data_IF_668351898876
#
_entry.id   IF_668351898876
#
_cell.length_a   1.000
_cell.length_b   1.000
_cell.length_c   1.000
_cell.angle_alpha   90.00
_cell.angle_beta   90.00
_cell.angle_gamma   90.00
#
_symmetry.space_group_name_H-M   'P 1'
#
loop_
_entity.id
_entity.type
_entity.pdbx_description
1 polymer ?
#
# COMPACT_ATOMS: atom_id res chain seq x y z
N UNK A 1 -2.53 -13.19 -13.27
CA UNK A 1 -4.00 -12.84 -13.98
C UNK A 1 -3.75 -11.46 -14.44
N UNK A 2 -3.33 -10.45 -13.88
CA UNK A 2 -2.87 -8.87 -14.58
C UNK A 2 -2.17 -8.67 -15.46
N UNK A 3 -0.92 -9.60 -15.34
CA UNK A 3 -0.15 -9.65 -16.88
C UNK A 3 -0.37 -10.41 -18.01
N UNK A 4 -1.60 -11.46 -18.32
CA UNK A 4 -1.91 -11.90 -19.23
C UNK A 4 -2.85 -11.00 -19.69
N UNK A 5 -3.80 -9.87 -19.30
CA UNK A 5 -5.02 -8.95 -19.54
C UNK A 5 -3.95 -8.45 -20.57
N UNK A 6 -2.86 -7.95 -19.82
CA UNK A 6 -1.78 -6.96 -20.48
C UNK A 6 -1.43 -7.27 -21.71
N UNK A 7 -0.55 -8.14 -21.74
CA UNK A 7 0.03 -9.21 -23.07
C UNK A 7 -1.23 -9.24 -23.78
N UNK A 8 -2.38 -9.92 -23.59
CA UNK A 8 -3.30 -9.86 -24.39
C UNK A 8 -3.49 -8.65 -25.34
N UNK A 9 -4.16 -7.16 -24.60
CA UNK A 9 -4.51 -6.50 -24.99
C UNK A 9 -3.53 -5.64 -26.03
N UNK A 10 -1.88 -5.69 -25.68
CA UNK A 10 -0.98 -5.41 -26.37
C UNK A 10 -0.93 -6.17 -27.56
N UNK A 11 -1.09 -7.73 -27.58
CA UNK A 11 -0.83 -8.59 -28.72
C UNK A 11 -2.98 -8.56 -29.46
N UNK A 12 -3.68 -8.23 -29.37
CA UNK A 12 -4.89 -7.73 -30.11
C UNK A 12 -4.67 -6.10 -30.60
N UNK A 13 -3.89 -5.38 -29.84
CA UNK A 13 -3.03 -4.06 -31.04
C UNK A 13 -2.13 -3.98 -31.96
N UNK A 14 -1.27 -5.35 -31.48
CA UNK A 14 -0.54 -5.47 -32.78
C UNK A 14 -0.98 -6.43 -33.88
N UNK A 15 -1.59 -7.24 -33.43
CA UNK A 15 -2.90 -7.92 -34.63
C UNK A 15 -3.39 -6.99 -35.23
N UNK A 16 -4.17 -5.93 -35.14
CA UNK A 16 -5.40 -4.95 -35.52
C UNK A 16 -4.52 -4.13 -36.27
N UNK A 17 -3.50 -3.72 -35.88
CA UNK A 17 -2.49 -3.11 -36.58
C UNK A 17 -1.84 -3.43 -37.62
N UNK A 18 -1.28 -4.81 -37.44
CA UNK A 18 -1.02 -5.71 -39.02
C UNK A 18 -1.96 -5.95 -39.71
N UNK A 19 -3.30 -5.94 -39.69
CA UNK A 19 -4.09 -6.28 -40.48
C UNK A 19 -5.07 -4.97 -40.58
N UNK A 20 -4.67 -4.16 -40.48
CA UNK A 20 -5.35 -2.57 -41.15
C UNK A 20 -4.33 -2.12 -41.65
N UNK A 21 -2.87 -2.59 -41.62
CA UNK A 21 -1.37 -2.04 -42.28
C UNK A 21 -0.95 -1.23 -41.51
N UNK A 22 -1.52 -0.69 -40.21
CA UNK A 22 -1.14 0.64 -39.64
C UNK A 22 0.24 0.40 -38.61
N UNK A 23 1.08 -0.94 -39.31
CA UNK A 23 2.18 -0.74 -38.15
C UNK A 23 2.47 0.13 -37.97
N UNK A 24 2.98 1.28 -38.64
CA UNK A 24 4.10 2.22 -38.87
C UNK A 24 3.66 3.51 -37.58
N UNK A 25 1.90 3.68 -37.33
CA UNK A 25 1.47 4.25 -36.25
C UNK A 25 1.32 3.40 -35.20
N UNK A 26 1.65 2.24 -35.34
CA UNK A 26 1.83 1.39 -33.74
C UNK A 26 3.31 1.69 -33.27
N UNK A 27 4.32 1.42 -33.93
CA UNK A 27 5.69 1.64 -33.84
C UNK A 27 5.79 3.03 -33.42
N UNK A 28 5.41 4.04 -33.55
CA UNK A 28 5.29 6.15 -33.53
C UNK A 28 4.59 5.62 -31.68
N UNK A 29 3.49 5.16 -31.86
CA UNK A 29 2.78 5.54 -30.84
C UNK A 29 3.83 4.46 -29.44
N UNK A 30 4.17 3.66 -30.14
CA UNK A 30 5.03 2.89 -28.75
C UNK A 30 6.04 3.62 -28.30
N UNK A 31 6.95 4.20 -29.59
CA UNK A 31 8.02 5.05 -28.96
C UNK A 31 7.84 6.34 -28.24
N UNK A 32 6.35 6.61 -28.52
CA UNK A 32 5.93 8.49 -28.39
C UNK A 32 5.43 7.71 -26.65
N UNK A 33 4.75 7.01 -26.46
CA UNK A 33 4.25 5.86 -24.76
C UNK A 33 5.66 5.76 -24.13
N UNK A 34 6.55 5.75 -24.62
CA UNK A 34 7.89 5.22 -24.23
C UNK A 34 8.42 6.81 -23.91
N UNK A 35 8.55 7.30 -24.37
CA UNK A 35 9.11 9.37 -24.17
C UNK A 35 7.96 9.76 -23.27
N UNK A 36 6.66 9.89 -23.23
CA UNK A 36 5.84 9.96 -22.10
C UNK A 36 5.77 9.35 -20.72
N UNK A 37 6.33 7.73 -20.74
CA UNK A 37 6.39 7.00 -19.66
C UNK A 37 7.19 7.69 -18.78
N UNK A 38 8.93 7.94 -19.48
CA UNK A 38 9.81 8.66 -18.76
C UNK A 38 10.11 10.17 -18.64
N UNK A 39 9.34 10.53 -19.16
CA UNK A 39 8.73 12.28 -18.61
C UNK A 39 7.56 12.14 -17.23
N UNK A 40 6.62 11.19 -17.22
CA UNK A 40 6.04 10.88 -16.02
C UNK A 40 7.07 10.72 -15.12
N UNK A 41 7.30 9.76 -15.38
CA UNK A 41 8.54 9.05 -13.90
C UNK A 41 9.25 10.40 -13.67
N UNK A 42 10.12 11.06 -14.11
CA UNK A 42 10.56 12.10 -13.50
C UNK A 42 9.63 13.25 -12.69
N UNK A 43 8.34 13.69 -13.53
CA UNK A 43 7.68 14.52 -12.91
C UNK A 43 6.87 13.85 -11.33
N UNK A 44 6.48 12.39 -11.60
CA UNK A 44 6.35 12.03 -10.31
C UNK A 44 7.61 11.57 -9.12
N UNK A 45 8.98 11.23 -9.57
CA UNK A 45 9.90 11.52 -8.37
C UNK A 45 9.97 13.15 -8.11
N UNK A 46 9.28 14.27 -8.88
CA UNK A 46 9.87 15.74 -8.56
C UNK A 46 8.51 15.97 -7.09
N UNK A 47 7.74 15.47 -7.63
CA UNK A 47 5.99 15.34 -7.06
C UNK A 47 6.09 14.82 -5.55
N UNK A 48 6.65 13.73 -5.66
CA UNK A 48 6.93 12.46 -4.81
C UNK A 48 8.05 13.05 -3.51
N UNK A 49 9.71 13.83 -4.17
CA UNK A 49 10.29 14.09 -3.14
C UNK A 49 9.95 15.47 -2.20
N UNK A 50 8.73 16.42 -3.67
CA UNK A 50 7.99 17.47 -2.51
C UNK A 50 7.62 17.30 -1.15
N UNK A 51 6.83 16.14 -1.37
CA UNK A 51 5.53 15.72 -0.43
C UNK A 51 6.47 15.28 0.58
N UNK A 52 7.11 14.16 0.42
CA UNK A 52 8.12 13.48 1.43
C UNK A 52 9.17 14.65 2.34
N UNK A 53 9.74 15.87 1.49
CA UNK A 53 10.12 16.69 2.51
C UNK A 53 9.04 17.23 2.84
N UNK A 54 7.67 17.77 2.87
CA UNK A 54 6.51 18.57 3.37
C UNK A 54 6.06 17.62 4.37
N UNK A 55 5.98 16.03 4.21
CA UNK A 55 6.02 15.33 5.31
C UNK A 55 6.77 15.06 6.76
N UNK A 56 8.05 15.30 6.20
CA UNK A 56 9.32 15.67 7.36
C UNK A 56 9.62 16.52 8.09
N UNK A 57 8.79 17.93 7.41
CA UNK A 57 8.23 18.91 8.44
C UNK A 57 7.22 18.55 9.58
N UNK A 58 6.11 18.07 8.72
CA UNK A 58 5.06 17.76 9.51
C UNK A 58 5.48 16.85 10.86
N UNK A 59 6.23 16.10 10.64
CA UNK A 59 6.73 14.97 11.62
C UNK A 59 7.19 15.47 12.57
N UNK A 60 8.46 16.44 12.31
CA UNK A 60 9.24 16.87 13.04
C UNK A 60 8.59 18.47 13.81
N UNK A 61 7.50 18.92 13.45
CA UNK A 61 6.61 20.18 14.11
C UNK A 61 5.94 19.26 14.95
N UNK A 62 5.73 17.63 15.05
CA UNK A 62 5.12 16.96 16.12
C UNK A 62 3.84 17.09 15.50
N UNK A 63 2.79 17.86 14.65
CA UNK A 63 1.55 17.71 14.17
C UNK A 63 1.36 16.21 13.66
N UNK A 64 1.57 15.67 13.40
CA UNK A 64 1.33 13.53 12.91
C UNK A 64 1.41 13.68 14.53
N UNK A 65 2.01 13.77 15.33
CA UNK A 65 1.85 13.31 16.93
C UNK A 65 0.34 13.62 17.37
N UNK A 66 -0.15 14.90 17.32
CA UNK A 66 -1.10 15.72 17.65
C UNK A 66 -2.32 15.14 16.15
N UNK A 67 -2.32 15.07 15.04
CA UNK A 67 -3.00 14.27 14.61
C UNK A 67 -3.75 12.46 14.79
N UNK A 68 -2.73 11.33 15.19
CA UNK A 68 -2.44 10.98 15.89
C UNK A 68 -3.36 10.58 16.98
N UNK A 69 -3.12 11.72 18.38
CA UNK A 69 -3.88 11.76 19.06
C UNK A 69 -5.44 11.93 19.29
N UNK A 70 -5.50 12.66 17.97
CA UNK A 70 -7.03 13.32 17.45
C UNK A 70 -7.86 11.95 16.97
N UNK A 71 -7.25 11.11 15.88
CA UNK A 71 -7.88 10.06 15.71
C UNK A 71 -8.31 9.01 16.42
N UNK A 72 -7.38 8.64 18.03
CA UNK A 72 -7.80 7.43 18.75
C UNK A 72 -8.84 7.54 19.01
N UNK A 73 -9.94 8.46 19.55
CA UNK A 73 -11.53 8.16 20.06
C UNK A 73 -11.94 7.73 18.58
N UNK A 74 -11.88 7.71 17.06
CA UNK A 74 -12.34 6.66 15.89
C UNK A 74 -11.71 5.78 16.10
N UNK A 75 -10.49 5.36 16.18
CA UNK A 75 -9.76 4.08 16.50
C UNK A 75 -10.15 3.24 17.35
N UNK A 76 -10.58 3.59 18.03
CA UNK A 76 -11.42 3.10 19.61
C UNK A 76 -12.61 2.55 19.46
N UNK A 77 -13.43 3.53 18.07
CA UNK A 77 -14.87 3.02 17.88
C UNK A 77 -14.52 2.22 16.96
N UNK A 78 -13.73 1.72 15.84
CA UNK A 78 -13.76 0.97 14.90
C UNK A 78 -13.27 0.10 15.43
N UNK A 79 -11.97 -0.67 16.36
CA UNK A 79 -11.42 -1.07 16.90
C UNK A 79 -11.50 -1.44 18.31
N UNK A 80 -12.83 -1.33 19.11
CA UNK A 80 -13.17 -1.74 20.53
C UNK A 80 -12.24 -3.01 20.84
N UNK A 81 -12.15 -4.26 20.41
CA UNK A 81 -11.35 -4.69 20.86
C UNK A 81 -9.65 -5.11 20.61
N UNK A 82 -8.82 -4.12 20.08
CA UNK A 82 -7.61 -3.64 20.77
C UNK A 82 -7.57 -3.19 21.62
N UNK A 83 -6.43 -3.48 22.51
CA UNK A 83 -6.41 -3.01 23.78
C UNK A 83 -5.51 -1.65 23.79
N UNK A 84 -5.94 -0.76 24.86
CA UNK A 84 -5.39 0.67 24.36
C UNK A 84 -4.47 1.05 24.68
N UNK A 85 -3.27 0.26 24.88
CA UNK A 85 -2.08 0.39 25.18
C UNK A 85 -1.32 -0.44 23.65
N UNK A 86 -1.30 -0.93 23.34
CA UNK A 86 -1.30 -1.73 21.92
C UNK A 86 -0.45 -1.18 20.65
N UNK A 87 0.61 -1.58 20.70
CA UNK A 87 1.34 -0.97 19.34
C UNK A 87 0.56 -0.82 18.02
N UNK A 88 -0.29 -1.83 17.80
CA UNK A 88 -1.12 -1.51 16.49
C UNK A 88 -1.89 -0.46 16.76
N UNK A 89 -2.29 -0.47 17.47
CA UNK A 89 -3.66 1.29 17.50
C UNK A 89 -2.41 2.27 17.07
N UNK A 90 -1.40 2.44 17.16
CA UNK A 90 -0.78 3.54 17.32
C UNK A 90 0.24 3.76 15.22
N UNK A 91 0.33 2.16 14.79
CA UNK A 91 0.18 1.85 13.21
C UNK A 91 -0.54 2.17 12.86
N UNK A 92 -2.02 1.83 12.80
CA UNK A 92 -2.89 1.67 12.53
C UNK A 92 -3.42 3.55 12.60
N UNK A 93 -3.14 4.32 13.15
CA UNK A 93 -3.50 5.21 13.26
C UNK A 93 -2.69 6.39 12.22
N UNK A 94 -1.54 5.58 12.39
CA UNK A 94 -0.32 6.67 11.39
C UNK A 94 -0.53 6.33 10.26
N UNK A 95 -0.79 4.89 9.65
CA UNK A 95 -1.68 4.36 8.29
C UNK A 95 -3.10 5.27 8.00
N UNK A 96 -3.17 5.26 8.47
CA UNK A 96 -4.77 6.17 8.47
C UNK A 96 -4.43 7.72 8.24
N UNK A 97 -3.93 8.29 9.16
CA UNK A 97 -3.36 9.60 8.69
C UNK A 97 -2.52 9.63 7.45
N UNK A 98 -1.74 9.26 7.13
CA UNK A 98 -0.94 8.95 6.19
C UNK A 98 -1.86 8.56 4.79
N UNK A 99 -3.04 7.99 4.97
CA UNK A 99 -3.72 7.98 3.67
C UNK A 99 -4.60 9.27 3.77
N UNK A 100 -4.77 9.71 4.52
CA UNK A 100 -5.76 10.82 4.85
C UNK A 100 -4.59 12.17 3.87
N UNK A 101 -3.42 12.47 4.14
CA UNK A 101 -3.02 13.06 3.43
C UNK A 101 -2.45 13.05 2.26
N UNK A 102 -3.14 11.81 1.69
CA UNK A 102 -2.22 11.38 0.29
C UNK A 102 -1.20 10.61 0.32
N UNK A 103 -0.84 10.54 1.68
CA UNK A 103 0.53 9.47 1.57
C UNK A 103 0.73 8.39 1.51
N UNK A 104 0.16 7.46 -0.02
CA UNK A 104 0.32 6.19 -0.15
C UNK A 104 1.41 5.52 -0.23
N UNK A 105 2.65 5.90 -0.42
CA UNK A 105 4.02 5.18 -0.07
C UNK A 105 4.00 5.34 1.59
N UNK A 106 4.16 6.82 2.37
CA UNK A 106 4.37 7.00 3.56
C UNK A 106 3.75 5.30 4.47
N UNK A 107 2.26 5.28 4.07
CA UNK A 107 1.27 4.32 4.61
C UNK A 107 1.90 3.03 4.60
N UNK A 108 2.49 2.26 3.41
CA UNK A 108 2.74 1.17 3.49
C UNK A 108 3.21 0.09 4.47
N UNK A 109 4.53 0.86 5.29
CA UNK A 109 5.21 0.49 5.99
C UNK A 109 4.63 0.27 7.44
N UNK A 110 3.85 1.57 7.51
CA UNK A 110 3.07 1.37 8.98
C UNK A 110 2.04 0.71 8.47
N UNK A 111 1.07 0.33 7.51
CA UNK A 111 0.37 -0.51 7.50
C UNK A 111 1.14 -2.43 7.61
N UNK A 112 2.05 -2.40 7.28
CA UNK A 112 2.79 -4.05 6.97
C UNK A 112 3.06 -4.09 9.00
N UNK A 113 3.59 -3.06 9.47
CA UNK A 113 3.65 -3.10 10.99
C UNK A 113 2.39 -3.66 11.88
N UNK A 114 1.39 -2.89 11.40
CA UNK A 114 0.38 -2.80 11.87
C UNK A 114 -0.25 -4.00 11.51
N UNK A 115 -0.46 -4.89 10.72
CA UNK A 115 -1.20 -5.99 10.21
C UNK A 115 0.02 -7.06 11.20
N UNK A 116 1.33 -6.78 10.90
CA UNK A 116 2.54 -7.22 12.10
C UNK A 116 1.95 -7.43 13.05
N UNK A 117 1.89 -6.28 13.70
CA UNK A 117 1.24 -6.31 15.62
C UNK A 117 -0.05 -6.71 15.77
N UNK A 118 -0.93 -6.89 15.03
CA UNK A 118 -2.24 -7.56 14.96
C UNK A 118 -2.12 -9.26 14.81
N UNK A 119 -0.90 -9.71 13.91
CA UNK A 119 -0.97 -10.84 14.12
C UNK A 119 -0.41 -11.60 15.42
N UNK A 120 0.61 -10.44 15.72
CA UNK A 120 0.92 -11.19 17.57
C UNK A 120 -0.26 -10.86 18.15
N UNK A 121 -1.07 -10.10 17.98
CA UNK A 121 -2.02 -9.94 18.99
C UNK A 121 -3.13 -11.25 19.02
N UNK A 122 -3.34 -11.93 17.85
CA UNK A 122 -3.96 -12.97 17.20
C UNK A 122 -2.77 -14.05 18.01
N UNK A 123 -1.99 -14.18 18.12
CA UNK A 123 -1.22 -15.35 18.58
C UNK A 123 -1.28 -15.01 20.23
N UNK A 124 -1.54 -14.31 20.91
CA UNK A 124 -1.29 -14.09 21.99
C UNK A 124 -2.66 -14.32 22.57
N UNK A 125 -3.97 -14.11 21.92
CA UNK A 125 -5.27 -14.12 22.04
C UNK A 125 -5.46 -16.53 21.89
N UNK A 126 -4.48 -17.10 21.69
CA UNK A 126 -4.33 -18.20 21.21
C UNK A 126 -5.71 -18.86 19.86
N UNK A 127 -5.25 -17.65 18.84
CA UNK A 127 -6.12 -18.27 18.03
C UNK A 127 -5.94 -19.55 16.99
N UNK A 128 -6.35 -20.06 16.38
CA UNK A 128 -5.42 -20.90 15.95
C UNK A 128 -5.17 -21.15 14.49
N UNK A 129 -3.58 -21.08 14.42
CA UNK A 129 -3.55 -20.73 12.89
C UNK A 129 -1.83 -19.74 13.25
N UNK A 130 -1.99 -19.06 14.16
CA UNK A 130 -1.14 -17.73 14.34
C UNK A 130 -0.26 -18.72 15.53
N UNK A 131 -0.71 -19.68 16.68
CA UNK A 131 0.22 -20.22 17.70
C UNK A 131 1.46 -20.98 16.85
N UNK A 132 1.44 -21.36 15.72
CA UNK A 132 2.47 -22.52 15.30
C UNK A 132 3.56 -22.05 14.68
N UNK A 133 3.95 -20.58 14.94
CA UNK A 133 5.11 -20.35 13.91
C UNK A 133 6.51 -19.40 15.03
N UNK A 134 6.57 -19.88 15.98
CA UNK A 134 7.67 -19.09 17.12
C UNK A 134 8.51 -19.37 16.87
N UNK A 135 9.03 -20.56 16.16
CA UNK A 135 10.32 -21.39 15.24
C UNK A 135 10.69 -20.28 13.75
N UNK A 136 10.10 -20.22 13.16
CA UNK A 136 9.82 -20.57 11.18
C UNK A 136 9.91 -18.89 12.02
N UNK A 137 9.60 -18.48 12.22
CA UNK A 137 9.33 -16.86 12.54
C UNK A 137 10.62 -15.99 12.90
N UNK A 138 11.11 -16.52 13.79
CA UNK A 138 12.45 -15.82 13.85
C UNK A 138 13.42 -16.72 13.12
N UNK A 139 13.55 -17.37 12.26
CA UNK A 139 14.23 -17.66 11.03
C UNK A 139 13.86 -16.75 9.90
N UNK A 140 12.90 -16.38 10.09
CA UNK A 140 12.34 -15.18 8.86
C UNK A 140 12.95 -14.01 9.43
N UNK A 141 13.02 -13.62 10.42
CA UNK A 141 13.55 -12.25 11.27
C UNK A 141 14.94 -12.32 11.17
N UNK A 142 15.37 -13.26 11.63
CA UNK A 142 16.53 -13.28 12.06
C UNK A 142 17.68 -13.43 10.67
N UNK A 143 17.26 -14.20 9.16
CA UNK A 143 17.46 -13.83 7.62
C UNK A 143 17.13 -12.15 7.17
N UNK A 144 16.22 -11.97 7.62
CA UNK A 144 15.92 -10.60 7.21
C UNK A 144 17.22 -9.80 7.97
N UNK A 145 17.23 -9.50 8.90
CA UNK A 145 18.34 -9.00 9.93
C UNK A 145 19.60 -9.08 9.30
N UNK A 146 19.76 -10.52 8.77
CA UNK A 146 21.33 -10.66 7.98
C UNK A 146 21.05 -10.30 6.95
N UNK A 147 20.05 -10.04 5.83
CA UNK A 147 20.18 -9.68 4.50
C UNK A 147 20.08 -8.12 4.75
N UNK A 148 19.65 -7.43 5.28
CA UNK A 148 19.65 -6.09 5.69
C UNK A 148 21.27 -5.83 6.52
N UNK A 149 21.83 -6.38 7.03
CA UNK A 149 23.19 -6.16 7.24
C UNK A 149 24.49 -6.74 6.19
N UNK A 150 23.96 -7.30 5.51
CA UNK A 150 24.68 -7.80 3.74
C UNK A 150 24.78 -6.64 2.98
N UNK A 151 23.11 -5.90 2.94
CA UNK A 151 22.77 -5.14 2.15
C UNK A 151 23.53 -3.94 2.98
N UNK A 152 22.93 -3.86 3.97
CA UNK A 152 24.11 -2.31 4.99
C UNK A 152 26.22 -2.64 4.69
N UNK A 153 26.53 -3.57 4.93
CA UNK A 153 28.10 -4.24 4.70
C UNK A 153 28.59 -4.31 3.19
N UNK A 154 27.38 -4.27 2.55
CA UNK A 154 27.99 -4.08 1.21
C UNK A 154 27.73 -2.81 0.23
N UNK A 155 26.96 -1.90 0.63
CA UNK A 155 27.22 -0.86 0.73
C UNK A 155 28.63 0.40 0.59
N UNK A 156 29.23 -0.33 2.12
CA UNK A 156 30.61 0.48 2.74
C UNK A 156 31.20 -0.04 2.01
N UNK A 157 31.31 -1.24 1.21
CA UNK A 157 32.78 -1.93 0.13
C UNK A 157 32.34 -1.92 -1.20
N UNK A 158 32.73 -0.36 -1.74
CA UNK A 158 32.42 0.09 -3.00
C UNK A 158 33.00 -1.06 -4.24
N UNK A 159 32.59 -2.09 -4.64
CA UNK A 159 32.53 -2.96 -5.21
C UNK A 159 31.47 -2.93 -6.65
N UNK A 160 31.51 -2.01 -7.84
CA UNK A 160 30.90 -2.71 -8.81
C UNK A 160 30.70 -4.29 -9.16
N UNK A 161 29.23 -4.39 -9.14
CA UNK A 161 28.99 -5.60 -10.27
C UNK A 161 27.22 -5.66 -10.61
N UNK A 162 28.04 -5.46 -11.58
CA UNK A 162 26.42 -5.40 -12.86
C UNK A 162 25.50 -6.67 -12.68
N UNK A 163 24.40 -6.73 -12.10
CA UNK A 163 23.57 -8.20 -13.72
C UNK A 163 22.26 -8.02 -12.35
N UNK A 164 21.57 -8.44 -12.69
CA UNK A 164 20.26 -9.10 -12.44
C UNK A 164 18.54 -8.80 -11.29
N UNK A 165 17.68 -8.59 -12.49
CA UNK A 165 16.71 -7.74 -11.80
C UNK A 165 16.02 -9.70 -11.70
N UNK A 166 16.12 -9.86 -10.58
CA UNK A 166 15.09 -11.26 -10.21
C UNK A 166 14.08 -11.08 -9.63
N UNK A 167 12.85 -11.00 -10.56
CA UNK A 167 11.84 -11.16 -10.15
C UNK A 167 11.18 -11.84 -8.78
N UNK A 168 10.56 -10.90 -8.15
CA UNK A 168 10.14 -12.11 -6.88
C UNK A 168 9.03 -12.53 -7.29
N UNK A 169 9.37 -13.70 -8.04
CA UNK A 169 7.88 -14.39 -7.92
C UNK A 169 7.78 -15.97 -8.01
N UNK A 170 7.50 -16.47 -6.94
CA UNK A 170 7.59 -17.75 -6.79
C UNK A 170 7.30 -18.59 -5.05
N UNK A 171 5.82 -18.44 -5.82
CA UNK A 171 5.05 -18.83 -4.20
C UNK A 171 5.04 -20.62 -4.44
N UNK A 172 5.96 -20.74 -4.06
CA UNK A 172 6.37 -22.39 -4.12
C UNK A 172 5.56 -23.07 -3.06
N UNK A 173 4.70 -23.73 -3.70
CA UNK A 173 3.69 -24.57 -3.17
C UNK A 173 4.69 -26.12 -1.83
N UNK A 174 4.78 -25.45 -1.14
CA UNK A 174 5.55 -26.09 -0.22
C UNK A 174 4.74 -27.72 0.87
N UNK A 175 4.79 -28.59 0.69
CA UNK A 175 3.83 -29.90 0.56
C UNK A 175 3.16 -29.67 1.57
N UNK A 176 1.70 -30.20 1.60
CA UNK A 176 0.62 -30.27 3.14
C UNK A 176 1.26 -31.44 3.60
N UNK A 177 1.69 -31.00 4.53
CA UNK A 177 0.88 -31.06 5.95
C UNK A 177 0.27 -30.32 6.85
N UNK A 178 -0.99 -30.88 7.23
CA UNK A 178 -2.03 -30.22 8.58
C UNK A 178 -1.35 -28.95 8.84
N UNK A 179 -1.57 -28.19 8.46
CA UNK A 179 -0.91 -26.33 8.58
C UNK A 179 -2.35 -25.71 8.91
N UNK A 180 -3.22 -25.42 9.75
CA UNK A 180 -4.40 -24.63 9.50
C UNK A 180 -4.02 -23.78 8.99
N UNK A 181 -4.66 -23.43 7.90
CA UNK A 181 -4.71 -22.01 7.41
C UNK A 181 -4.47 -21.03 8.28
N UNK A 182 -3.94 -19.72 8.13
CA UNK A 182 -4.28 -18.74 8.90
C UNK A 182 -5.45 -17.84 8.31
N UNK A 183 -6.22 -17.77 8.92
CA UNK A 183 -7.83 -16.53 9.12
C UNK A 183 -7.30 -15.79 9.33
N UNK A 184 -7.68 -14.38 8.45
CA UNK A 184 -7.69 -13.08 9.07
C UNK A 184 -8.30 -12.58 9.85
N UNK A 185 -8.38 -12.04 10.81
CA UNK A 185 -9.18 -11.33 12.44
C UNK A 185 -10.00 -10.36 11.28
N UNK A 186 -11.30 -10.05 12.35
CA UNK A 186 -12.33 -9.30 12.13
C UNK A 186 -11.42 -7.68 12.08
N UNK A 187 -10.16 -7.44 13.06
CA UNK A 187 -9.68 -6.32 13.06
C UNK A 187 -8.77 -6.63 11.78
N UNK A 188 -8.32 -7.28 11.29
CA UNK A 188 -7.17 -7.47 10.00
C UNK A 188 -8.14 -6.97 8.80
N UNK A 189 -9.47 -7.76 8.56
CA UNK A 189 -10.11 -7.39 7.62
C UNK A 189 -10.74 -5.79 7.69
N UNK A 190 -11.15 -5.33 8.84
CA UNK A 190 -11.40 -3.96 9.07
C UNK A 190 -10.62 -2.71 8.89
N UNK A 191 -9.60 -3.03 8.67
CA UNK A 191 -7.81 -2.54 9.00
C UNK A 191 -7.93 -2.73 6.91
N UNK A 192 -8.01 -3.60 6.46
CA UNK A 192 -7.87 -3.39 5.11
C UNK A 192 -9.00 -2.91 4.50
N UNK A 193 -9.87 -3.26 4.59
CA UNK A 193 -11.45 -2.10 3.93
C UNK A 193 -11.24 -0.94 3.84
N UNK A 194 -10.38 -0.11 5.51
CA UNK A 194 -10.50 0.98 5.17
C UNK A 194 -9.35 1.77 4.86
N UNK A 195 -7.89 0.59 4.75
CA UNK A 195 -6.76 0.92 3.86
C UNK A 195 -7.50 1.61 2.45
N UNK A 196 -8.41 0.27 1.77
CA UNK A 196 -8.56 0.22 0.49
C UNK A 196 -9.70 1.31 -0.06
N UNK A 197 -10.60 1.48 1.19
CA UNK A 197 -11.58 2.77 1.08
C UNK A 197 -10.91 3.67 0.79
N UNK A 198 -9.46 4.18 1.33
CA UNK A 198 -8.53 5.19 0.68
C UNK A 198 -9.27 6.94 1.31
N UNK A 199 -9.71 6.91 2.17
CA UNK A 199 -9.53 8.72 2.36
C UNK A 199 -8.67 9.44 2.46
N UNK A 200 -8.88 10.13 0.85
CA UNK A 200 -7.60 11.31 0.88
C UNK A 200 -8.21 12.65 0.76
N UNK A 201 -7.49 13.28 1.52
CA UNK A 201 -8.22 14.89 1.37
C UNK A 201 -7.12 15.49 0.22
N UNK A 202 -5.79 15.28 -0.36
CA UNK A 202 -4.84 15.73 -1.12
C UNK A 202 -4.64 14.77 -2.31
N UNK A 203 -5.81 14.24 -3.64
CA UNK A 203 -5.21 13.37 -4.52
C UNK A 203 -3.48 13.48 -4.91
N UNK A 204 -2.94 13.32 -4.50
CA UNK A 204 -1.06 14.25 -4.59
C UNK A 204 -1.28 13.43 -6.59
N UNK A 205 -1.32 12.02 -6.88
CA UNK A 205 -0.72 11.52 -7.72
C UNK A 205 -1.74 12.12 -8.99
N UNK A 206 -3.06 12.07 -8.92
CA UNK A 206 -4.08 12.74 -9.70
C UNK A 206 -3.91 13.70 -10.15
N UNK A 207 -3.93 14.74 -9.19
CA UNK A 207 -3.07 15.92 -9.60
C UNK A 207 -2.15 15.94 -10.19
N UNK A 208 -0.98 15.37 -10.09
CA UNK A 208 0.16 15.46 -11.45
C UNK A 208 -0.12 14.90 -12.41
N UNK A 209 -0.87 13.78 -12.67
CA UNK A 209 -1.26 13.20 -13.51
C UNK A 209 -1.72 14.43 -14.57
N UNK A 210 -2.97 14.90 -14.01
CA UNK A 210 -3.57 16.07 -14.15
C UNK A 210 -3.05 17.33 -15.30
N UNK A 211 -2.08 17.69 -14.51
CA UNK A 211 -0.74 18.82 -14.20
C UNK A 211 0.07 18.30 -16.01
N UNK A 212 0.30 17.06 -15.85
CA UNK A 212 1.19 16.95 -17.01
C UNK A 212 0.38 16.23 -18.20
N UNK A 213 -0.91 16.13 -18.21
CA UNK A 213 -1.83 15.82 -19.52
C UNK A 213 -2.62 17.12 -19.75
N UNK A 214 -1.92 18.37 -19.64
CA UNK A 214 -2.46 19.84 -19.84
C UNK A 214 -4.09 20.42 -19.02
N UNK A 215 -3.86 19.67 -17.77
CA UNK A 215 -5.31 20.22 -17.54
C UNK A 215 -5.23 21.44 -17.07
N UNK A 216 -6.19 22.52 -17.56
CA UNK A 216 -6.09 24.06 -17.09
C UNK A 216 -5.94 24.39 -15.65
N UNK A 217 -6.91 23.34 -14.72
CA UNK A 217 -6.90 23.37 -13.41
C UNK A 217 -6.86 21.92 -13.01
N UNK A 218 -5.31 21.82 -12.67
CA UNK A 218 -4.90 20.28 -12.33
C UNK A 218 -6.00 19.98 -10.57
N UNK A 219 -5.76 21.03 -9.88
CA UNK A 219 -6.51 20.94 -8.41
C UNK A 219 -7.64 20.76 -8.56
N UNK A 220 -8.44 21.27 -9.88
CA UNK A 220 -9.81 20.91 -9.21
C UNK A 220 -10.46 19.65 -9.30
N UNK A 221 -9.43 18.93 -8.79
CA UNK A 221 -10.17 17.37 -8.63
C UNK A 221 -10.16 17.22 -6.93
N UNK A 222 -9.85 18.00 -6.12
CA UNK A 222 -9.58 17.89 -4.86
C UNK A 222 -10.94 17.80 -4.26
N UNK A 223 -11.80 18.57 -4.18
CA UNK A 223 -12.91 18.48 -4.39
C UNK A 223 -14.07 17.58 -4.12
N UNK A 224 -14.81 16.52 -6.11
CA UNK A 224 -15.12 15.82 -6.01
C UNK A 224 -14.05 14.94 -5.27
N UNK A 225 -13.51 14.41 -5.33
CA UNK A 225 -12.52 13.37 -4.35
C UNK A 225 -12.47 13.60 -3.57
N UNK A 226 -12.32 14.60 -2.65
CA UNK A 226 -12.72 14.24 -0.99
C UNK A 226 -14.47 13.74 -1.16
N UNK A 227 -15.33 13.95 -1.75
CA UNK A 227 -16.64 13.74 -1.47
C UNK A 227 -16.79 12.42 -1.88
N UNK A 228 -16.39 11.78 -3.15
CA UNK A 228 -16.51 10.72 -3.31
C UNK A 228 -15.38 9.20 -2.58
N UNK A 229 -13.87 9.89 -1.67
CA UNK A 229 -13.58 8.78 -0.59
C UNK A 229 -14.65 8.96 0.98
N UNK A 230 -14.75 9.90 0.79
CA UNK A 230 -15.89 10.35 1.81
C UNK A 230 -16.85 9.39 2.30
N UNK A 231 -17.75 9.09 1.13
CA UNK A 231 -18.79 8.31 0.86
C UNK A 231 -18.09 6.70 0.47
N UNK A 232 -16.97 6.09 0.25
CA UNK A 232 -15.92 5.32 -0.13
C UNK A 232 -16.17 4.61 1.64
N UNK A 233 -15.68 5.70 2.42
CA UNK A 233 -15.08 5.23 3.62
C UNK A 233 -15.98 5.18 4.34
N UNK A 234 -17.45 6.09 4.38
CA UNK A 234 -18.64 5.90 5.24
C UNK A 234 -19.04 4.78 5.12
N UNK A 235 -18.99 4.13 3.53
CA UNK A 235 -19.70 3.02 3.47
C UNK A 235 -18.63 1.62 4.14
N UNK A 236 -17.58 1.80 3.64
CA UNK A 236 -16.45 0.52 4.73
C UNK A 236 -16.87 0.55 6.19
N UNK A 237 -16.46 1.89 6.90
CA UNK A 237 -17.08 1.74 8.14
C UNK A 237 -18.54 1.08 8.78
N UNK A 238 -19.56 1.63 7.89
CA UNK A 238 -20.62 1.25 7.88
C UNK A 238 -20.84 -0.47 7.62
N UNK A 239 -20.29 -1.15 7.04
CA UNK A 239 -20.07 -2.06 6.71
C UNK A 239 -18.96 -3.12 8.11
N UNK A 240 -18.14 -2.57 8.05
CA UNK A 240 -17.39 -3.40 9.26
C UNK A 240 -18.12 -3.15 10.01
N UNK A 241 -18.92 -2.17 10.93
CA UNK A 241 -19.86 -1.91 12.20
C UNK A 241 -20.98 -2.99 11.87
N UNK A 242 -21.42 -3.24 11.11
CA UNK A 242 -22.78 -3.82 10.72
C UNK A 242 -22.27 -5.55 10.94
N UNK A 243 -21.58 -5.51 10.18
CA UNK A 243 -20.41 -7.10 10.62
C UNK A 243 -19.97 -7.41 12.29
N UNK A 244 -19.42 -6.79 12.66
CA UNK A 244 -19.01 -6.69 14.76
C UNK A 244 -20.31 -6.94 14.97
N UNK A 245 -21.37 -6.07 14.38
CA UNK A 245 -22.75 -6.20 15.33
C UNK A 245 -23.37 -7.48 15.53
N UNK A 246 -23.38 -8.32 13.71
CA UNK A 246 -23.95 -9.47 13.31
C UNK A 246 -22.98 -10.74 14.06
N UNK A 247 -21.99 -10.26 14.88
CA UNK A 247 -20.63 -11.65 15.39
C UNK A 247 -21.05 -11.08 16.99
N UNK A 248 -21.91 -10.39 17.54
CA UNK A 248 -22.21 -9.92 19.30
C UNK A 248 -23.45 -10.99 19.26
N UNK A 249 -24.27 -11.57 18.49
CA UNK A 249 -25.24 -12.10 18.92
C UNK A 249 -24.96 -14.03 18.36
#
# INVERSE_FOLDING_TARGET
MLNYIWAFMILIGVVYGAFTGKMAEVTSAALDSAGDAVSLCITMIGVMALWVGLMEIAQKSGLIAKLTRGIQPFISFLFPRIPKGHPAREYIATNLIANVLGLGWACTPAGLKAMEELAKLEAERGTPGYLADGGERRQMLSRQQEMEREEYGSRKSGAEKDDVWAEPGGSQSVGKKGKRERVASNEMCTFLILNISSLQLIPVNMIAYRSQYGSVNPAGIISPAIVATFISTLTAVVYCKGKDWKRRV
#
